data_IF_282616118035
#
_entry.id   IF_282616118035
#
_cell.length_a   1.000
_cell.length_b   1.000
_cell.length_c   1.000
_cell.angle_alpha   90.00
_cell.angle_beta   90.00
_cell.angle_gamma   90.00
#
_symmetry.space_group_name_H-M   'P 1'
#
loop_
_entity.id
_entity.type
_entity.pdbx_description
1 polymer ?
#
# COMPACT_ATOMS: atom_id res chain seq x y z
N UNK A 1 -15.05 11.57 -2.13
CA UNK A 1 -15.08 10.66 -1.32
C UNK A 1 -14.06 11.13 -0.21
N UNK A 2 -14.56 11.07 1.21
CA UNK A 2 -13.69 11.12 2.34
C UNK A 2 -12.53 10.08 2.74
N UNK A 3 -11.80 10.77 3.00
CA UNK A 3 -10.04 9.97 3.11
C UNK A 3 -10.64 8.86 3.77
N UNK A 4 -10.48 8.96 5.01
CA UNK A 4 -11.26 7.40 5.73
C UNK A 4 -12.17 6.66 5.07
N UNK A 5 -12.53 7.22 4.13
CA UNK A 5 -13.57 5.60 3.46
C UNK A 5 -12.55 5.31 2.30
N UNK A 6 -11.93 5.63 1.28
CA UNK A 6 -10.45 5.46 0.48
C UNK A 6 -9.94 4.82 1.23
N UNK A 7 -9.65 4.64 2.69
CA UNK A 7 -8.63 4.25 3.19
C UNK A 7 -8.85 2.91 3.62
N UNK A 8 -10.25 2.61 4.19
CA UNK A 8 -10.83 1.72 4.34
C UNK A 8 -11.13 0.68 3.65
N UNK A 9 -11.87 1.16 2.27
CA UNK A 9 -11.47 0.41 1.27
C UNK A 9 -10.48 -0.61 0.24
N UNK A 10 -9.50 0.13 0.62
CA UNK A 10 -8.05 -0.33 0.36
C UNK A 10 -7.93 -1.07 0.72
N UNK A 11 -7.93 -1.23 2.02
CA UNK A 11 -7.82 -2.44 3.35
C UNK A 11 -8.35 -3.24 3.47
N UNK A 12 -9.53 -3.39 3.28
CA UNK A 12 -10.82 -4.43 2.94
C UNK A 12 -10.87 -5.34 1.83
N UNK A 13 -10.70 -4.54 0.77
CA UNK A 13 -11.26 -4.93 -0.10
C UNK A 13 -9.65 -4.85 -1.34
N UNK A 14 -9.41 -4.43 -1.95
CA UNK A 14 -8.10 -4.25 -2.77
C UNK A 14 -6.89 -4.73 -2.38
N UNK A 15 -6.52 -5.04 -1.05
CA UNK A 15 -4.95 -5.67 -0.69
C UNK A 15 -5.59 -6.79 -0.62
N UNK A 16 -6.20 -7.96 0.46
CA UNK A 16 -6.89 -8.98 0.56
C UNK A 16 -6.63 -9.44 -1.05
N UNK A 17 -7.19 -9.00 -2.23
CA UNK A 17 -7.56 -9.56 -3.35
C UNK A 17 -6.13 -9.28 -4.03
N UNK A 18 -5.32 -8.72 -3.41
CA UNK A 18 -4.01 -8.26 -4.67
C UNK A 18 -2.95 -9.55 -3.61
N UNK A 19 -3.25 -9.17 -2.09
CA UNK A 19 -2.41 -10.10 -1.46
C UNK A 19 -2.94 -12.66 -2.03
N UNK A 20 -4.01 -12.55 -2.50
CA UNK A 20 -4.47 -13.51 -2.94
C UNK A 20 -3.70 -14.45 -3.81
N UNK A 21 -2.83 -13.62 -4.93
CA UNK A 21 -1.94 -13.83 -6.07
C UNK A 21 -0.57 -14.16 -5.19
N UNK A 22 -0.27 -13.45 -3.92
CA UNK A 22 0.64 -13.62 -3.36
C UNK A 22 1.15 -14.62 -2.86
N UNK A 23 0.18 -15.32 -2.05
CA UNK A 23 0.20 -16.43 -1.02
C UNK A 23 0.30 -18.12 -1.78
N UNK A 24 -0.10 -17.91 -3.08
CA UNK A 24 0.22 -19.14 -4.13
C UNK A 24 2.08 -19.27 -4.62
N UNK A 25 2.85 -18.17 -4.58
CA UNK A 25 3.98 -18.17 -5.04
C UNK A 25 5.34 -17.79 -3.98
N UNK A 26 6.62 -18.02 -4.25
CA UNK A 26 7.73 -17.95 -3.16
C UNK A 26 7.95 -16.62 -3.46
N UNK A 27 7.36 -15.63 -2.16
CA UNK A 27 7.61 -14.41 -2.17
C UNK A 27 9.20 -13.69 -1.94
N UNK A 28 10.11 -13.43 -2.66
CA UNK A 28 11.43 -13.36 -2.49
C UNK A 28 11.37 -11.01 -2.67
N UNK A 29 12.24 -10.98 -1.74
CA UNK A 29 12.25 -9.48 -1.58
C UNK A 29 12.14 -8.87 -3.01
N UNK A 30 12.24 -9.11 -3.94
CA UNK A 30 12.02 -8.14 -5.40
C UNK A 30 10.26 -8.36 -5.11
N UNK A 31 9.99 -9.46 -5.16
CA UNK A 31 8.40 -9.27 -5.24
C UNK A 31 8.01 -8.82 -3.84
N UNK A 32 8.10 -8.64 -2.59
CA UNK A 32 7.97 -7.91 -1.53
C UNK A 32 7.51 -6.65 -1.81
N UNK A 33 9.02 -5.98 -2.77
CA UNK A 33 9.22 -4.52 -3.38
C UNK A 33 8.13 -4.39 -4.27
N UNK A 34 8.04 -4.87 -5.24
CA UNK A 34 6.67 -5.01 -6.35
C UNK A 34 5.45 -4.94 -5.56
N UNK A 35 5.11 -5.48 -4.66
CA UNK A 35 3.42 -5.73 -4.20
C UNK A 35 3.80 -4.46 -3.14
N UNK A 36 4.86 -3.40 -3.11
CA UNK A 36 4.66 -2.42 -2.22
C UNK A 36 4.50 -0.89 -3.19
N UNK A 37 5.30 -1.05 -4.60
CA UNK A 37 5.00 -0.11 -5.26
C UNK A 37 3.93 0.55 -5.33
N UNK A 38 2.61 -0.20 -6.15
CA UNK A 38 1.36 0.38 -6.57
C UNK A 38 0.59 0.79 -5.10
N UNK A 39 0.73 0.05 -3.84
CA UNK A 39 0.61 0.70 -2.24
C UNK A 39 0.97 2.10 -2.29
N UNK A 40 2.20 2.13 -2.24
CA UNK A 40 2.93 3.95 -2.29
C UNK A 40 2.19 4.75 -3.49
N UNK A 41 1.73 4.27 -4.54
CA UNK A 41 1.29 5.08 -5.33
C UNK A 41 -0.36 4.91 -4.99
N UNK A 42 -0.99 4.33 -4.08
CA UNK A 42 -2.25 4.13 -3.60
C UNK A 42 -2.44 5.64 -2.78
N UNK A 43 -1.56 5.49 -1.90
CA UNK A 43 -1.33 6.15 -0.84
C UNK A 43 -1.04 7.66 -1.00
N UNK A 44 -0.14 8.09 -2.13
CA UNK A 44 0.00 8.90 -2.30
C UNK A 44 -1.40 9.56 -3.36
N UNK A 45 -1.97 9.42 -3.76
CA UNK A 45 -3.41 9.65 -4.61
C UNK A 45 -4.42 9.57 -3.20
N UNK A 46 -4.41 8.97 -2.00
CA UNK A 46 -5.59 8.72 -1.17
C UNK A 46 -4.88 10.85 -0.13
N UNK A 47 -3.97 10.61 -0.37
CA UNK A 47 -3.50 12.23 0.85
C UNK A 47 -3.34 13.05 -0.33
N UNK A 48 -3.23 12.95 -2.07
CA UNK A 48 -3.09 13.68 -2.56
C UNK A 48 -1.61 14.44 -2.82
N UNK A 49 -0.68 13.86 -2.48
CA UNK A 49 0.29 14.49 -2.92
C UNK A 49 0.85 13.78 -3.90
N UNK A 50 1.71 14.35 -5.04
CA UNK A 50 2.98 14.15 -6.02
C UNK A 50 4.34 13.89 -5.89
N UNK A 51 5.27 13.06 -6.53
CA UNK A 51 6.49 13.02 -6.57
C UNK A 51 7.24 14.30 -6.70
N UNK A 52 6.56 15.73 -6.85
CA UNK A 52 7.36 16.88 -6.88
C UNK A 52 7.59 17.22 -5.54
N UNK A 53 6.44 16.42 -4.41
CA UNK A 53 6.84 17.06 -3.03
C UNK A 53 7.82 16.25 -2.31
N UNK A 54 8.14 15.51 -2.75
CA UNK A 54 9.55 14.51 -2.38
C UNK A 54 9.13 14.09 -1.06
N UNK A 55 7.92 13.98 -0.32
CA UNK A 55 7.71 13.26 0.79
C UNK A 55 7.91 11.73 0.86
N UNK A 56 8.29 11.47 1.22
CA UNK A 56 9.05 10.03 1.74
C UNK A 56 7.74 9.11 2.20
N UNK A 57 7.65 7.74 1.58
CA UNK A 57 6.61 6.44 1.47
C UNK A 57 6.06 6.77 3.02
N UNK A 58 7.28 6.64 3.84
CA UNK A 58 6.89 6.03 5.40
C UNK A 58 6.40 7.21 5.98
N UNK A 59 6.83 8.65 5.44
CA UNK A 59 5.61 9.64 6.31
C UNK A 59 3.98 9.39 5.80
N UNK A 60 4.03 9.42 4.46
CA UNK A 60 3.12 8.92 4.03
C UNK A 60 2.04 7.78 4.82
N UNK A 61 2.84 7.06 4.87
CA UNK A 61 1.93 5.65 5.69
C UNK A 61 1.52 5.77 6.82
N UNK A 62 2.47 6.75 7.79
CA UNK A 62 2.84 7.16 9.12
C UNK A 62 1.34 8.10 9.13
N UNK A 63 1.00 8.57 8.66
CA UNK A 63 -0.01 9.66 8.55
C UNK A 63 -1.66 8.94 8.52
N UNK A 64 -1.43 8.35 7.34
CA UNK A 64 -2.35 7.51 6.97
C UNK A 64 -2.68 5.94 7.99
N UNK A 65 -1.81 5.96 8.80
CA UNK A 65 -2.20 4.93 9.69
C UNK A 65 -2.28 3.06 9.12
N UNK A 66 -1.65 3.11 7.81
CA UNK A 66 -1.78 1.90 7.29
C UNK A 66 -0.32 1.28 7.54
N UNK A 67 -0.76 -0.17 7.73
CA UNK A 67 0.38 -0.86 7.77
C UNK A 67 1.11 -1.26 6.76
N UNK A 68 2.55 -2.03 6.30
CA UNK A 68 3.05 -2.37 5.15
C UNK A 68 2.30 -3.63 4.92
N UNK A 69 2.31 -3.92 3.55
CA UNK A 69 1.67 -5.19 2.70
C UNK A 69 2.60 -6.27 3.20
N UNK A 70 4.18 -5.71 3.34
CA UNK A 70 5.16 -6.62 3.41
C UNK A 70 4.96 -7.80 4.54
N UNK A 71 4.28 -7.02 5.52
CA UNK A 71 4.19 -7.55 6.90
C UNK A 71 3.37 -8.81 6.50
N UNK A 72 2.33 -8.72 6.05
CA UNK A 72 1.28 -9.74 5.67
C UNK A 72 1.79 -11.13 4.78
N UNK A 73 2.84 -10.88 4.26
CA UNK A 73 3.57 -11.80 2.63
C UNK A 73 4.30 -12.66 4.11
N UNK A 74 3.75 -13.74 3.99
CA UNK A 74 4.62 -14.99 4.56
C UNK A 74 6.03 -15.14 3.96
#
# INVERSE_FOLDING_TARGET
MPRKLKIKLYITVIRPVRLYGAECWTVRKKEKQNLEKPDVRMWRRMKGVTLRDKVKSVDIRKELGVKSTQEKVR
#
